data_IF_330607743570
#
_entry.id   IF_330607743570
#
_cell.length_a   1.000
_cell.length_b   1.000
_cell.length_c   1.000
_cell.angle_alpha   90.00
_cell.angle_beta   90.00
_cell.angle_gamma   90.00
#
_symmetry.space_group_name_H-M   'P 1'
#
loop_
_entity.id
_entity.type
_entity.pdbx_description
1 polymer ?
#
# COMPACT_ATOMS: atom_id res chain seq x y z
N UNK A 1 -8.38 -3.48 9.88
CA UNK A 1 -8.80 -1.92 9.07
C UNK A 1 -9.03 -1.88 8.00
N UNK A 2 -10.17 -0.92 7.55
CA UNK A 2 -10.45 -0.67 6.33
C UNK A 2 -9.88 0.60 6.09
N UNK A 3 -9.23 1.21 4.89
CA UNK A 3 -8.33 1.70 4.02
C UNK A 3 -9.12 3.20 4.50
N UNK A 4 -8.52 4.40 4.17
CA UNK A 4 -8.76 5.51 4.63
C UNK A 4 -10.19 6.01 5.28
N UNK A 5 -10.38 4.93 6.39
CA UNK A 5 -11.57 5.26 7.59
C UNK A 5 -11.19 6.39 8.34
N UNK A 6 -11.80 7.19 9.24
CA UNK A 6 -11.73 8.38 10.59
C UNK A 6 -10.58 7.76 11.61
N UNK A 7 -10.36 6.55 11.46
CA UNK A 7 -9.86 5.56 12.40
C UNK A 7 -8.28 5.47 12.41
N UNK A 8 -8.02 5.62 10.90
CA UNK A 8 -6.69 5.70 10.21
C UNK A 8 -5.83 6.93 10.56
N UNK A 9 -6.95 8.01 10.35
CA UNK A 9 -6.54 9.51 10.82
C UNK A 9 -6.47 9.72 12.17
N UNK A 10 -7.48 9.13 13.09
CA UNK A 10 -6.77 9.15 14.49
C UNK A 10 -5.73 8.66 14.55
N UNK A 11 -4.85 7.36 14.28
CA UNK A 11 -3.98 6.82 14.59
C UNK A 11 -2.39 8.03 14.02
N UNK A 12 -2.45 8.14 13.13
CA UNK A 12 -2.19 9.16 12.67
C UNK A 12 -1.52 10.58 13.75
N UNK A 13 -2.93 11.32 13.89
CA UNK A 13 -3.23 12.48 14.99
C UNK A 13 -2.75 12.01 16.04
N UNK A 14 -2.88 10.97 16.59
CA UNK A 14 -2.16 10.45 17.95
C UNK A 14 -0.86 10.48 18.22
N UNK A 15 0.00 9.94 17.10
CA UNK A 15 1.29 10.15 17.45
C UNK A 15 2.06 11.23 16.24
N UNK A 16 1.42 12.03 16.27
CA UNK A 16 1.70 13.58 15.63
C UNK A 16 2.50 14.18 16.31
N UNK A 17 2.88 14.10 18.14
CA UNK A 17 3.98 14.62 18.68
C UNK A 17 5.33 13.95 18.52
N UNK A 18 5.18 12.43 18.70
CA UNK A 18 6.37 11.38 18.05
C UNK A 18 6.54 11.28 17.06
N UNK A 19 6.10 11.75 15.98
CA UNK A 19 6.30 11.69 14.46
C UNK A 19 6.82 13.45 13.94
N UNK A 20 6.85 14.07 15.05
CA UNK A 20 6.82 15.84 14.75
C UNK A 20 8.22 16.04 14.49
N UNK A 21 9.41 15.28 15.45
CA UNK A 21 10.96 15.36 14.74
C UNK A 21 11.30 14.60 13.37
N UNK A 22 10.18 14.21 12.81
CA UNK A 22 10.15 13.53 11.65
C UNK A 22 9.64 14.57 10.43
N UNK A 23 8.79 15.28 11.20
CA UNK A 23 7.56 15.93 10.42
C UNK A 23 7.89 17.74 10.85
N UNK A 24 8.57 18.20 11.55
CA UNK A 24 9.08 19.38 12.33
C UNK A 24 10.05 19.68 12.05
N UNK A 25 9.39 20.63 10.90
CA UNK A 25 9.02 21.81 11.16
C UNK A 25 7.99 22.04 11.33
N UNK A 26 6.90 22.26 12.48
CA UNK A 26 5.57 22.39 12.86
C UNK A 26 5.14 23.52 11.87
N UNK A 27 5.88 24.34 10.83
CA UNK A 27 5.60 25.06 9.32
C UNK A 27 6.56 24.47 8.54
N UNK A 28 6.76 23.76 8.02
CA UNK A 28 7.42 23.76 6.34
C UNK A 28 6.79 24.78 6.18
N UNK A 29 7.44 26.23 5.97
CA UNK A 29 6.91 27.59 5.28
C UNK A 29 8.28 27.28 4.10
N UNK A 30 7.70 26.88 3.18
CA UNK A 30 8.45 27.19 1.95
C UNK A 30 8.14 28.44 1.24
N UNK A 31 8.80 29.63 1.05
CA UNK A 31 8.10 30.93 0.65
C UNK A 31 6.47 30.92 1.36
N UNK A 32 6.71 31.32 2.55
CA UNK A 32 5.25 31.37 3.44
C UNK A 32 4.46 30.81 2.71
N UNK A 33 4.44 29.24 2.62
CA UNK A 33 3.47 28.37 2.45
C UNK A 33 3.44 26.96 2.81
N UNK A 34 2.71 26.83 4.00
CA UNK A 34 2.58 25.91 4.90
C UNK A 34 2.53 24.55 4.39
N UNK A 35 3.03 23.78 4.19
CA UNK A 35 3.20 21.90 3.54
C UNK A 35 2.31 21.11 5.14
N UNK A 36 0.89 21.21 4.22
CA UNK A 36 0.18 20.44 5.44
C UNK A 36 0.68 18.76 4.80
N UNK A 37 0.92 17.97 5.83
CA UNK A 37 0.59 16.13 5.59
C UNK A 37 -0.58 15.67 5.57
N UNK A 38 -0.77 15.17 4.51
CA UNK A 38 -2.18 14.56 4.09
C UNK A 38 -1.73 13.29 4.69
N UNK A 39 -2.50 12.41 5.86
CA UNK A 39 -2.65 10.74 6.08
C UNK A 39 -2.31 10.07 5.17
N UNK A 40 -3.02 10.27 4.47
CA UNK A 40 -2.56 9.26 3.03
C UNK A 40 -1.79 9.18 1.92
N UNK A 41 -0.77 10.08 2.55
CA UNK A 41 0.68 9.75 1.70
C UNK A 41 1.59 9.00 2.48
N UNK A 42 1.31 8.49 3.94
CA UNK A 42 1.88 7.71 4.68
C UNK A 42 1.90 6.28 4.45
N UNK A 43 0.68 6.00 4.02
CA UNK A 43 -0.03 4.62 3.94
C UNK A 43 1.05 4.15 3.34
N UNK A 44 1.02 4.18 2.04
CA UNK A 44 1.74 3.85 0.54
C UNK A 44 3.26 3.28 0.92
N UNK A 45 3.98 4.25 1.61
CA UNK A 45 5.42 4.21 1.58
C UNK A 45 5.64 3.48 2.63
N UNK A 46 4.93 3.39 3.84
CA UNK A 46 4.98 2.71 5.45
C UNK A 46 4.16 0.88 4.93
N UNK A 47 3.39 0.72 4.00
CA UNK A 47 3.07 -0.52 3.49
C UNK A 47 4.57 -1.22 2.82
N UNK A 48 5.17 -0.41 1.52
CA UNK A 48 6.17 -0.89 1.20
C UNK A 48 7.30 -0.94 1.71
N UNK A 49 7.52 -0.28 2.54
CA UNK A 49 8.90 -0.39 3.80
C UNK A 49 8.33 -1.61 4.30
N UNK A 50 7.27 -1.59 5.13
CA UNK A 50 6.78 -2.82 5.87
C UNK A 50 6.88 -4.30 5.02
N UNK A 51 6.35 -4.31 3.87
CA UNK A 51 6.82 -5.56 2.38
C UNK A 51 7.98 -5.22 2.47
N UNK A 52 8.96 -4.65 2.28
CA UNK A 52 10.56 -5.00 1.80
C UNK A 52 10.98 -5.62 3.53
N UNK A 53 11.07 -4.97 4.37
CA UNK A 53 11.27 -5.41 5.93
C UNK A 53 11.01 -7.12 6.06
N UNK A 54 9.32 -7.53 5.67
CA UNK A 54 9.48 -8.90 5.91
C UNK A 54 9.94 -9.48 4.73
N UNK A 55 10.42 -9.41 3.48
CA UNK A 55 11.04 -10.04 2.17
C UNK A 55 12.58 -10.42 3.11
N UNK A 56 12.98 -9.87 3.72
CA UNK A 56 14.36 -9.58 4.14
C UNK A 56 14.34 -10.62 5.20
N UNK A 57 13.00 -10.85 5.94
CA UNK A 57 13.26 -12.17 6.71
C UNK A 57 12.85 -13.89 5.64
N UNK A 58 12.32 -13.67 4.68
CA UNK A 58 11.27 -14.32 3.90
C UNK A 58 11.52 -14.23 2.18
N UNK A 59 12.89 -14.16 1.71
CA UNK A 59 13.59 -13.80 0.38
C UNK A 59 12.02 -14.39 -0.46
N UNK A 60 11.84 -15.64 -0.34
CA UNK A 60 11.22 -16.21 -1.59
C UNK A 60 9.79 -16.94 -1.09
N UNK A 61 9.03 -16.03 -0.59
CA UNK A 61 7.64 -16.30 -0.21
C UNK A 61 6.62 -16.89 -1.49
N UNK A 62 5.65 -17.87 -1.00
CA UNK A 62 5.07 -18.34 -1.81
C UNK A 62 3.75 -17.82 -2.40
N UNK A 63 3.69 -17.76 -3.66
CA UNK A 63 2.66 -17.42 -4.37
C UNK A 63 1.31 -17.42 -3.79
N UNK A 64 0.55 -16.10 -3.03
CA UNK A 64 -0.73 -16.07 -2.92
C UNK A 64 -1.84 -17.14 -3.83
N UNK A 65 -3.48 -17.62 -2.79
CA UNK A 65 -4.42 -17.95 -4.07
C UNK A 65 -4.54 -17.09 -4.97
N UNK A 66 -5.04 -17.64 -6.30
CA UNK A 66 -5.19 -16.67 -6.77
C UNK A 66 -6.95 -16.15 -6.72
N UNK A 67 -7.39 -16.70 -5.79
CA UNK A 67 -8.46 -16.03 -5.49
C UNK A 67 -8.60 -15.39 -4.12
N UNK A 68 -7.28 -15.10 -3.74
CA UNK A 68 -6.91 -14.39 -2.09
C UNK A 68 -7.94 -13.23 -2.04
N UNK A 69 -8.61 -12.93 -0.99
CA UNK A 69 -9.38 -11.84 -0.50
C UNK A 69 -8.38 -10.75 -0.31
N UNK A 70 -9.06 -9.43 -0.67
CA UNK A 70 -7.76 -8.64 -0.23
C UNK A 70 -8.36 -8.28 1.61
N UNK A 71 -7.29 -8.11 2.22
CA UNK A 71 -7.38 -8.20 3.49
C UNK A 71 -8.45 -7.21 4.29
N UNK A 72 -8.74 -6.31 3.55
CA UNK A 72 -10.05 -5.04 4.26
C UNK A 72 -11.53 -5.71 3.93
N UNK A 73 -11.64 -6.64 3.13
CA UNK A 73 -12.83 -7.36 2.58
C UNK A 73 -13.43 -7.53 3.87
N UNK A 74 -13.24 -8.22 4.82
CA UNK A 74 -13.94 -8.73 6.25
C UNK A 74 -14.13 -7.45 6.83
N UNK A 75 -13.09 -6.54 6.98
CA UNK A 75 -14.25 -4.94 8.08
C UNK A 75 -14.70 -4.16 7.17
N UNK A 76 -15.07 -4.35 5.87
CA UNK A 76 -15.76 -3.67 4.59
C UNK A 76 -17.37 -4.20 5.30
N UNK A 77 -17.13 -5.39 4.97
CA UNK A 77 -18.46 -6.31 5.24
C UNK A 77 -18.95 -5.97 6.42
N UNK A 78 -18.31 -5.51 7.85
CA UNK A 78 -18.71 -5.33 9.23
C UNK A 78 -19.22 -3.46 9.38
N UNK A 79 -19.15 -3.00 8.53
CA UNK A 79 -19.14 -1.59 8.46
C UNK A 79 -21.31 -1.53 8.59
N UNK A 80 -21.27 -0.66 9.16
CA UNK A 80 -22.67 -0.23 9.44
C UNK A 80 -23.17 0.80 8.04
N UNK A 81 -24.57 0.62 7.55
CA UNK A 81 -25.03 1.29 7.02
C UNK A 81 -24.87 2.35 7.36
N UNK A 82 -24.83 3.67 6.11
CA UNK A 82 -24.59 5.00 6.39
C UNK A 82 -22.80 6.03 6.77
N UNK A 83 -21.83 4.93 7.44
CA UNK A 83 -20.54 4.86 7.70
C UNK A 83 -19.95 5.48 6.14
N UNK A 84 -18.72 6.32 6.45
CA UNK A 84 -18.33 7.35 5.51
C UNK A 84 -17.40 6.15 4.61
N UNK A 85 -17.81 5.98 3.37
CA UNK A 85 -16.61 4.98 2.72
C UNK A 85 -15.37 6.55 2.25
N UNK A 86 -14.04 5.90 1.98
CA UNK A 86 -13.05 6.39 1.14
C UNK A 86 -12.86 5.32 0.02
N UNK A 87 -13.93 5.51 -1.16
CA UNK A 87 -14.15 4.79 -2.23
C UNK A 87 -12.90 4.61 -2.92
N UNK A 88 -11.98 5.93 -3.41
CA UNK A 88 -10.82 5.96 -3.65
C UNK A 88 -9.77 5.40 -3.22
N UNK A 89 -9.91 5.34 -1.49
CA UNK A 89 -8.36 4.60 -1.42
C UNK A 89 -8.91 3.21 -1.26
N UNK A 90 -10.17 2.98 -1.14
CA UNK A 90 -10.49 1.13 -1.22
C UNK A 90 -10.25 0.77 -2.52
N UNK A 91 -10.42 1.60 -3.70
CA UNK A 91 -10.37 1.12 -5.25
C UNK A 91 -8.62 1.22 -5.31
N UNK A 92 -7.95 1.76 -4.75
CA UNK A 92 -6.23 2.05 -4.92
C UNK A 92 -5.70 0.63 -4.59
N UNK A 93 -6.71 0.05 -3.35
CA UNK A 93 -6.17 -1.31 -1.95
C UNK A 93 -6.50 -2.10 -3.19
N UNK A 94 -7.75 -2.32 -3.70
CA UNK A 94 -8.59 -3.69 -5.11
C UNK A 94 -7.43 -3.64 -6.12
N UNK A 95 -7.06 -2.42 -6.62
CA UNK A 95 -6.18 -2.66 -7.95
C UNK A 95 -5.08 -3.19 -7.47
N UNK A 96 -3.87 -2.51 -6.21
CA UNK A 96 -3.04 -3.12 -5.91
C UNK A 96 -2.75 -4.57 -5.20
N UNK A 97 -3.70 -5.13 -5.05
CA UNK A 97 -4.12 -6.37 -4.34
C UNK A 97 -4.27 -7.13 -5.53
N UNK A 98 -5.19 -6.94 -6.58
CA UNK A 98 -5.15 -7.65 -7.89
C UNK A 98 -4.11 -7.52 -8.45
N UNK A 99 -3.10 -6.88 -8.93
CA UNK A 99 -1.88 -6.67 -9.35
C UNK A 99 -1.20 -7.38 -8.43
N UNK A 100 -1.18 -7.22 -7.91
CA UNK A 100 -0.10 -8.55 -6.48
C UNK A 100 -0.50 -9.77 -7.13
N UNK A 101 -1.78 -9.97 -7.06
CA UNK A 101 -2.19 -11.58 -7.26
C UNK A 101 -1.56 -12.03 -8.57
N UNK A 102 -1.84 -11.63 -9.54
CA UNK A 102 -1.97 -11.46 -10.75
C UNK A 102 -0.35 -12.09 -11.46
N UNK A 103 0.59 -11.22 -10.69
CA UNK A 103 1.96 -11.41 -10.62
C UNK A 103 2.98 -10.81 -9.51
N UNK A 104 2.96 -11.85 -9.12
CA UNK A 104 3.59 -11.88 -7.61
C UNK A 104 5.11 -11.81 -7.67
N UNK A 105 5.60 -12.25 -8.45
CA UNK A 105 7.09 -12.43 -8.62
C UNK A 105 7.27 -10.78 -9.23
N UNK A 106 6.67 -10.29 -10.22
CA UNK A 106 7.49 -8.67 -10.15
C UNK A 106 7.11 -7.83 -9.30
N UNK A 107 5.79 -8.19 -8.71
CA UNK A 107 5.58 -7.32 -7.41
C UNK A 107 6.56 -7.43 -6.29
N UNK A 108 6.84 -8.47 -5.79
CA UNK A 108 7.83 -9.00 -5.04
C UNK A 108 9.58 -8.12 -5.28
N UNK A 109 9.85 -8.12 -6.64
CA UNK A 109 11.01 -7.56 -7.37
C UNK A 109 10.90 -6.32 -7.39
N UNK A 110 10.03 -5.42 -8.04
CA UNK A 110 9.09 -3.70 -7.29
C UNK A 110 9.37 -3.67 -6.40
N UNK A 111 9.10 -4.22 -4.89
CA UNK A 111 9.17 -3.90 -3.85
C UNK A 111 10.81 -4.21 -3.19
N UNK A 112 11.44 -5.06 -3.86
CA UNK A 112 12.72 -5.58 -3.75
C UNK A 112 13.89 -4.02 -3.97
N UNK A 113 13.63 -4.13 -5.50
CA UNK A 113 14.39 -2.97 -6.20
C UNK A 113 14.47 -1.67 -5.22
N UNK A 114 15.71 -0.90 -5.47
CA UNK A 114 16.50 0.71 -5.18
C UNK A 114 15.14 1.38 -6.23
N UNK A 115 14.85 2.65 -5.53
CA UNK A 115 14.40 3.82 -6.21
C UNK A 115 15.15 4.40 -7.89
N UNK A 116 14.71 4.06 -9.24
CA UNK A 116 15.19 4.28 -10.23
C UNK A 116 16.41 3.13 -10.61
N UNK A 117 16.23 2.10 -10.08
CA UNK A 117 16.85 1.50 -10.48
C UNK A 117 16.54 0.61 -12.05
N UNK A 118 17.51 0.04 -12.78
CA UNK A 118 17.24 -1.00 -13.46
C UNK A 118 16.44 -1.99 -13.02
N UNK A 119 16.49 -2.88 -11.72
CA UNK A 119 15.67 -3.56 -11.77
C UNK A 119 13.87 -3.19 -10.83
N UNK A 120 13.88 -2.38 -10.36
CA UNK A 120 12.45 -1.36 -10.65
C UNK A 120 12.44 -1.18 -12.09
N UNK A 121 12.84 -0.87 -13.15
CA UNK A 121 12.19 -1.06 -14.26
C UNK A 121 11.86 -2.08 -14.93
N UNK A 122 12.73 -3.17 -14.68
CA UNK A 122 11.85 -4.49 -15.17
C UNK A 122 11.01 -5.29 -14.27
N UNK A 123 10.85 -4.64 -13.04
CA UNK A 123 9.93 -5.13 -12.12
C UNK A 123 8.59 -4.53 -12.81
N UNK A 124 8.50 -3.40 -13.18
CA UNK A 124 7.21 -2.25 -13.46
C UNK A 124 7.09 -2.86 -15.07
N UNK A 125 7.80 -2.98 -16.14
CA UNK A 125 7.65 -3.84 -17.41
C UNK A 125 6.68 -4.62 -17.16
N UNK A 126 7.28 -5.84 -16.21
CA UNK A 126 6.73 -6.89 -15.80
C UNK A 126 5.19 -6.82 -15.14
N UNK A 127 4.72 -6.22 -14.61
CA UNK A 127 3.73 -5.56 -14.18
C UNK A 127 2.46 -4.84 -15.22
N UNK A 128 2.95 -4.34 -16.08
CA UNK A 128 2.29 -3.32 -16.90
C UNK A 128 0.80 -4.56 -17.94
N UNK A 129 1.26 -5.98 -18.07
CA UNK A 129 0.49 -6.73 -18.78
C UNK A 129 -0.95 -7.06 -17.83
N UNK A 130 -0.84 -6.95 -16.20
CA UNK A 130 -1.54 -6.60 -15.43
C UNK A 130 -2.87 -5.67 -15.27
N UNK A 131 -1.99 -4.68 -15.59
CA UNK A 131 -2.86 -3.16 -15.00
C UNK A 131 -3.78 -3.17 -15.29
N UNK A 132 -4.44 -3.29 -16.85
CA UNK A 132 -5.92 -3.07 -17.04
C UNK A 132 -6.77 -3.59 -16.92
N UNK A 133 -6.25 -5.06 -16.45
CA UNK A 133 -7.53 -6.07 -16.41
C UNK A 133 -7.27 -5.72 -14.81
N UNK A 134 -7.03 -5.36 -14.12
CA UNK A 134 -7.00 -4.90 -12.66
C UNK A 134 -7.86 -3.66 -12.30
N UNK A 135 -8.08 -2.92 -13.42
CA UNK A 135 -8.85 -1.43 -13.01
C UNK A 135 -10.19 -1.57 -12.82
N UNK A 136 -11.06 -1.41 -11.60
CA UNK A 136 -12.31 -1.22 -12.32
C UNK A 136 -12.75 -0.41 -13.44
N UNK A 137 -13.91 -1.13 -13.11
CA UNK A 137 -14.70 -0.03 -14.57
C UNK A 137 -15.08 0.86 -13.85
N UNK A 138 -15.19 2.45 -14.76
CA UNK A 138 -15.17 3.71 -14.05
C UNK A 138 -14.22 4.30 -12.66
N UNK A 139 -12.98 3.53 -12.67
CA UNK A 139 -12.47 4.28 -11.85
C UNK A 139 -10.92 5.19 -12.19
N UNK A 140 -10.23 6.01 -12.23
CA UNK A 140 -9.27 6.49 -12.24
C UNK A 140 -8.19 6.42 -11.35
N UNK A 141 -7.07 5.37 -11.59
CA UNK A 141 -6.01 5.81 -10.79
C UNK A 141 -5.01 6.06 -12.18
N UNK A 142 -3.90 7.35 -11.29
CA UNK A 142 -3.55 8.04 -12.06
C UNK A 142 -1.55 6.96 -11.47
N UNK A 143 -1.52 6.23 -12.67
CA UNK A 143 -0.49 5.34 -12.82
C UNK A 143 1.41 5.53 -13.06
N UNK A 144 2.12 5.61 -12.07
CA UNK A 144 3.45 6.15 -12.24
C UNK A 144 4.70 5.47 -11.91
N UNK A 145 5.45 5.24 -12.54
CA UNK A 145 6.62 4.29 -11.91
C UNK A 145 7.03 4.10 -10.01
N UNK A 146 6.48 5.50 -9.85
CA UNK A 146 7.44 5.67 -8.10
C UNK A 146 6.09 5.44 -7.75
N UNK A 147 4.61 5.82 -8.03
CA UNK A 147 3.37 5.51 -7.34
C UNK A 147 3.22 3.80 -7.58
N UNK A 148 3.73 3.00 -8.20
CA UNK A 148 3.09 1.92 -8.42
C UNK A 148 3.70 1.37 -7.26
N UNK A 149 4.82 1.25 -6.69
CA UNK A 149 5.05 0.89 -5.29
C UNK A 149 4.61 0.99 -4.38
N UNK A 150 4.32 2.02 -4.23
CA UNK A 150 3.47 2.49 -2.94
C UNK A 150 2.00 2.42 -3.21
N UNK A 151 1.24 1.87 -4.06
CA UNK A 151 0.14 0.97 -4.24
C UNK A 151 -0.27 -0.21 -4.32
N UNK A 152 1.11 -1.08 -4.72
CA UNK A 152 1.13 -2.68 -4.37
C UNK A 152 1.88 -2.85 -2.85
N UNK A 153 2.60 -1.80 -2.32
CA UNK A 153 3.59 -1.91 -1.08
C UNK A 153 2.55 -2.76 -0.06
N UNK A 154 1.39 -1.91 0.30
CA UNK A 154 0.66 -2.53 1.90
C UNK A 154 -0.14 -3.51 1.22
N UNK A 155 -0.71 -3.80 -0.07
CA UNK A 155 -1.15 -5.23 -0.55
C UNK A 155 -0.19 -6.79 -0.59
N UNK A 156 0.96 -6.03 -1.18
CA UNK A 156 2.08 -7.38 -0.54
C UNK A 156 2.30 -7.53 0.77
N UNK A 157 2.31 -6.62 1.79
CA UNK A 157 2.66 -6.70 2.56
C UNK A 157 1.68 -7.37 3.45
N UNK A 158 0.19 -7.26 3.01
CA UNK A 158 -1.09 -8.26 3.78
C UNK A 158 -0.91 -9.65 3.14
N UNK A 159 -0.44 -9.90 2.12
CA UNK A 159 -0.07 -11.16 1.08
C UNK A 159 0.83 -11.68 1.91
N UNK A 160 1.89 -11.66 2.30
CA UNK A 160 3.20 -11.81 3.04
C UNK A 160 2.43 -12.43 4.37
N UNK A 161 1.75 -11.59 5.40
CA UNK A 161 1.59 -11.58 6.49
C UNK A 161 0.30 -12.57 6.29
N UNK A 162 -0.22 -13.24 5.41
CA UNK A 162 -1.31 -14.30 5.51
C UNK A 162 -0.28 -16.06 5.05
N UNK A 163 0.59 -15.28 4.02
CA UNK A 163 1.56 -16.35 4.33
C UNK A 163 2.18 -17.04 5.00
N UNK A 164 2.60 -15.81 5.75
CA UNK A 164 3.41 -16.46 7.12
C UNK A 164 2.59 -17.44 8.11
N UNK A 165 2.73 -18.36 8.76
CA UNK A 165 2.11 -19.20 9.79
C UNK A 165 1.83 -18.14 10.92
N UNK A 166 1.10 -18.19 11.69
CA UNK A 166 0.41 -17.54 12.79
C UNK A 166 1.05 -17.60 14.08
N UNK A 167 2.72 -17.87 14.11
CA UNK A 167 4.18 -18.35 14.87
C UNK A 167 4.76 -17.40 15.41
N UNK A 168 5.53 -16.48 14.08
CA UNK A 168 6.36 -15.77 14.07
C UNK A 168 5.96 -13.95 14.27
N UNK A 169 5.17 -13.73 15.67
CA UNK A 169 5.05 -12.57 15.99
C UNK A 169 5.83 -11.58 15.09
N UNK A 170 5.65 -10.28 14.07
CA UNK A 170 6.58 -9.52 13.70
C UNK A 170 7.21 -8.98 15.32
#
# INVERSE_FOLDING_TARGET
MVPGQPAERALLSHDADNLSPCLDSQQIVFDNKQVGFQPRVLRGPVGAAMARKLLLRHPNPPAPDADAKPWFYAALAKMQPGEYRDNQSLAVQEFGHCVAVARWNESLALIKSDDGSPEEKAAVDGLIPALSGCLANGTQIKITRRNLRNIIGEPVYHLLLAATPSGEKA
#
